data_IF_583560135967
#
_entry.id   IF_583560135967
#
_cell.length_a   1.000
_cell.length_b   1.000
_cell.length_c   1.000
_cell.angle_alpha   90.00
_cell.angle_beta   90.00
_cell.angle_gamma   90.00
#
_symmetry.space_group_name_H-M   'P 1'
#
loop_
_entity.id
_entity.type
_entity.pdbx_description
1 polymer ?
#
# COMPACT_ATOMS: atom_id res chain seq x y z
N UNK A 1 -38.96 -64.75 -15.53
CA UNK A 1 -38.32 -64.49 -14.81
C UNK A 1 -37.48 -63.01 -14.88
N UNK A 2 -37.88 -62.25 -15.24
CA UNK A 2 -36.99 -60.45 -15.38
C UNK A 2 -36.72 -59.65 -13.99
N UNK A 3 -35.56 -59.91 -13.49
CA UNK A 3 -34.56 -59.16 -12.41
C UNK A 3 -34.34 -57.83 -12.88
N UNK A 4 -35.24 -56.69 -12.55
CA UNK A 4 -34.76 -55.45 -12.52
C UNK A 4 -33.59 -55.06 -12.08
N UNK A 5 -33.04 -54.40 -12.45
CA UNK A 5 -31.99 -53.53 -11.88
C UNK A 5 -32.05 -52.07 -11.18
N UNK A 6 -32.41 -51.81 -10.06
CA UNK A 6 -32.63 -50.63 -9.40
C UNK A 6 -31.46 -49.69 -9.44
N UNK A 7 -31.23 -48.89 -10.24
CA UNK A 7 -29.59 -47.85 -10.24
C UNK A 7 -30.72 -46.52 -9.44
N UNK A 8 -29.67 -47.22 -8.01
CA UNK A 8 -29.73 -46.01 -7.33
C UNK A 8 -28.79 -44.10 -7.56
N UNK A 9 -29.19 -43.47 -8.43
CA UNK A 9 -29.05 -42.33 -8.25
C UNK A 9 -28.47 -41.70 -6.89
N UNK A 10 -27.40 -41.32 -6.82
CA UNK A 10 -27.06 -41.24 -5.43
C UNK A 10 -26.62 -39.36 -5.87
N UNK A 11 -27.86 -38.79 -5.60
CA UNK A 11 -27.53 -37.04 -5.85
C UNK A 11 -26.53 -36.48 -5.01
N UNK A 12 -25.15 -35.84 -5.02
CA UNK A 12 -24.58 -35.33 -4.26
C UNK A 12 -25.00 -34.03 -4.77
N UNK A 13 -25.54 -33.39 -3.33
CA UNK A 13 -26.56 -32.18 -3.06
C UNK A 13 -24.87 -31.52 -2.74
N UNK A 14 -24.32 -30.21 -3.71
CA UNK A 14 -23.30 -29.53 -3.70
C UNK A 14 -23.95 -28.30 -2.90
N UNK A 15 -23.37 -28.45 -1.34
CA UNK A 15 -23.76 -27.08 -0.76
C UNK A 15 -22.64 -26.37 -1.28
N UNK A 16 -23.38 -24.88 -2.02
CA UNK A 16 -23.12 -24.10 -1.99
C UNK A 16 -22.80 -23.26 -0.42
N UNK A 17 -20.99 -23.34 0.35
CA UNK A 17 -21.27 -22.49 1.06
C UNK A 17 -20.75 -20.84 0.84
N UNK A 18 -21.86 -20.41 0.51
CA UNK A 18 -22.04 -19.01 0.59
C UNK A 18 -21.10 -18.93 1.73
N UNK A 19 -19.84 -18.43 1.36
CA UNK A 19 -18.80 -17.82 2.28
C UNK A 19 -19.44 -16.53 2.15
N UNK A 20 -19.83 -16.06 3.63
CA UNK A 20 -20.36 -14.38 4.28
C UNK A 20 -19.54 -14.14 3.68
N UNK A 21 -19.45 -12.49 3.31
CA UNK A 21 -18.29 -11.73 3.34
C UNK A 21 -18.20 -11.29 4.82
N UNK A 22 -16.94 -11.29 5.47
CA UNK A 22 -16.22 -11.13 6.09
C UNK A 22 -15.45 -12.22 6.98
N UNK A 23 -14.72 -13.28 6.39
CA UNK A 23 -13.71 -13.63 6.67
C UNK A 23 -12.44 -12.62 6.53
N UNK A 24 -12.32 -11.64 7.36
CA UNK A 24 -11.38 -11.03 7.24
C UNK A 24 -10.23 -11.35 7.83
N UNK A 25 -8.80 -11.93 7.17
CA UNK A 25 -7.84 -12.21 7.41
C UNK A 25 -7.14 -11.12 7.91
N UNK A 26 -6.59 -11.50 9.39
CA UNK A 26 -5.56 -10.95 10.22
C UNK A 26 -4.56 -11.16 10.15
N UNK A 27 -2.99 -10.14 10.50
CA UNK A 27 -1.77 -10.60 11.10
C UNK A 27 -2.19 -10.93 12.23
N UNK A 28 -0.83 -11.76 13.03
CA UNK A 28 -1.12 -11.76 14.41
C UNK A 28 -1.12 -10.78 15.34
N UNK A 29 -1.02 -9.88 15.11
CA UNK A 29 -1.13 -8.58 15.88
C UNK A 29 -2.57 -7.66 15.44
N UNK A 30 -2.89 -8.29 14.79
CA UNK A 30 -4.79 -7.90 14.39
C UNK A 30 -4.50 -7.04 13.22
N UNK A 31 -3.82 -6.88 12.80
CA UNK A 31 -4.13 -5.83 11.45
C UNK A 31 -4.82 -6.24 10.42
N UNK A 32 -5.77 -6.28 9.70
CA UNK A 32 -6.94 -6.64 8.67
C UNK A 32 -6.02 -6.56 7.61
N UNK A 33 -5.97 -7.88 6.67
CA UNK A 33 -5.62 -7.79 5.57
C UNK A 33 -6.68 -7.71 3.87
N UNK A 34 -6.10 -7.20 2.99
CA UNK A 34 -6.65 -6.92 2.12
C UNK A 34 -6.60 -7.64 1.01
N UNK A 35 -7.61 -8.95 0.00
CA UNK A 35 -7.19 -9.52 -0.84
C UNK A 35 -7.12 -8.79 -2.00
N UNK A 36 -6.50 -8.43 -2.70
CA UNK A 36 -6.00 -8.10 -4.32
C UNK A 36 -6.11 -8.55 -5.02
N UNK A 37 -7.11 -7.68 -6.21
CA UNK A 37 -7.21 -8.52 -7.83
C UNK A 37 -6.41 -9.74 -8.83
N UNK A 38 -5.18 -9.74 -7.58
CA UNK A 38 -4.43 -11.50 -7.80
C UNK A 38 -4.46 -12.55 -6.80
N UNK A 39 -5.46 -12.16 -6.16
CA UNK A 39 -5.51 -13.24 -4.99
C UNK A 39 -4.72 -12.96 -3.77
N UNK A 40 -3.73 -12.40 -3.94
CA UNK A 40 -3.02 -12.54 -2.66
C UNK A 40 -3.29 -11.49 -1.80
N UNK A 41 -3.32 -11.86 -0.45
CA UNK A 41 -3.43 -11.16 0.81
C UNK A 41 -2.27 -10.17 1.17
N UNK A 42 -2.46 -8.82 1.43
CA UNK A 42 -1.78 -7.63 1.70
C UNK A 42 -1.95 -6.79 2.98
N UNK A 43 -1.44 -6.65 4.24
CA UNK A 43 -1.55 -6.24 5.19
C UNK A 43 -2.40 -4.66 4.94
N UNK A 44 -3.49 -4.29 5.65
CA UNK A 44 -3.58 -3.05 4.80
C UNK A 44 -3.24 -1.37 6.02
N UNK A 45 -2.06 -2.01 7.01
CA UNK A 45 -1.12 -1.08 8.03
C UNK A 45 0.17 -1.54 7.46
N UNK A 46 0.62 -0.26 7.70
CA UNK A 46 2.44 -0.33 6.81
C UNK A 46 2.93 0.86 7.56
N UNK A 47 4.27 0.85 7.74
CA UNK A 47 5.59 1.89 7.70
C UNK A 47 5.79 2.16 6.78
N UNK A 48 5.74 3.54 6.17
CA UNK A 48 6.32 4.13 4.87
C UNK A 48 7.59 4.54 5.88
N UNK A 49 8.75 4.80 4.88
CA UNK A 49 10.16 4.91 5.38
C UNK A 49 10.47 6.50 4.65
N UNK A 50 9.59 6.77 3.65
CA UNK A 50 10.19 8.36 2.93
C UNK A 50 10.11 9.08 4.11
N UNK A 51 11.52 9.67 3.63
CA UNK A 51 12.38 10.57 4.47
C UNK A 51 12.78 10.84 5.97
N UNK A 52 13.24 9.38 5.98
CA UNK A 52 14.35 8.14 7.06
C UNK A 52 15.47 9.46 7.08
N UNK A 53 16.50 9.67 8.08
CA UNK A 53 17.53 10.47 7.62
C UNK A 53 18.67 9.73 6.75
N UNK A 54 18.46 8.36 7.33
CA UNK A 54 19.72 7.26 7.07
C UNK A 54 19.05 5.74 7.01
N UNK A 55 20.18 5.05 6.26
CA UNK A 55 19.87 3.51 6.59
C UNK A 55 19.69 3.29 8.23
N UNK A 56 20.65 3.42 8.92
CA UNK A 56 20.48 2.87 10.36
C UNK A 56 19.39 3.54 11.16
N UNK A 57 19.12 4.85 10.67
CA UNK A 57 17.65 5.60 11.22
C UNK A 57 16.63 4.32 10.54
N UNK A 58 15.98 4.03 9.30
CA UNK A 58 15.00 3.26 8.78
C UNK A 58 15.13 1.99 9.53
N UNK A 59 16.07 1.48 9.59
CA UNK A 59 16.44 0.17 10.01
C UNK A 59 16.08 -0.21 11.82
N UNK A 60 16.39 0.91 12.59
CA UNK A 60 15.99 0.97 13.44
C UNK A 60 14.02 1.15 13.65
N UNK A 61 13.66 2.11 13.21
CA UNK A 61 12.28 2.27 12.47
C UNK A 61 11.89 1.27 12.64
N UNK A 62 11.94 0.37 11.37
CA UNK A 62 11.70 -1.06 11.02
C UNK A 62 11.59 -1.85 11.91
N UNK A 63 13.12 -1.62 12.62
CA UNK A 63 12.25 -3.41 13.86
C UNK A 63 11.71 -2.81 14.98
N UNK A 64 11.37 -1.47 15.31
CA UNK A 64 10.68 -1.34 16.34
C UNK A 64 9.28 -1.60 15.98
N UNK A 65 8.97 -0.84 14.48
CA UNK A 65 8.06 -0.96 13.64
C UNK A 65 7.11 -2.95 13.70
N UNK A 66 8.23 -4.20 13.33
CA UNK A 66 8.04 -5.09 13.23
C UNK A 66 7.66 -5.78 14.62
N UNK A 67 8.66 -4.88 15.82
CA UNK A 67 8.16 -5.30 16.80
C UNK A 67 7.40 -4.99 17.31
N UNK A 68 6.67 -4.18 17.16
CA UNK A 68 4.80 -3.47 17.48
C UNK A 68 3.94 -4.11 17.23
N UNK A 69 4.34 -5.32 16.34
CA UNK A 69 3.41 -5.82 15.40
C UNK A 69 3.04 -5.53 13.90
N UNK A 70 3.81 -4.81 12.99
CA UNK A 70 3.83 -4.47 11.84
C UNK A 70 4.29 -5.03 10.66
N UNK A 71 3.63 -5.64 9.76
CA UNK A 71 3.63 -6.70 8.98
C UNK A 71 4.08 -5.91 7.14
N UNK A 72 4.14 -4.91 7.17
CA UNK A 72 3.97 -4.30 6.04
C UNK A 72 4.94 -2.72 6.33
N UNK A 73 5.91 -3.15 5.13
CA UNK A 73 6.84 -2.03 5.38
C UNK A 73 7.28 -1.77 3.52
N UNK A 74 6.65 -0.11 3.87
CA UNK A 74 6.63 0.57 2.37
C UNK A 74 7.85 1.42 2.40
N UNK A 75 8.90 0.85 1.15
CA UNK A 75 10.26 1.97 0.96
C UNK A 75 10.06 2.13 -0.54
N UNK A 76 11.57 2.64 -1.45
CA UNK A 76 11.26 3.32 -2.57
C UNK A 76 13.29 3.45 -3.03
N UNK A 77 13.60 3.04 -3.98
CA UNK A 77 14.97 3.11 -4.35
C UNK A 77 15.25 4.62 -4.57
N UNK A 78 14.50 5.63 -4.78
CA UNK A 78 14.75 7.22 -4.66
C UNK A 78 14.50 7.62 -2.94
N UNK A 79 13.96 6.54 -1.99
CA UNK A 79 13.99 7.03 -0.38
C UNK A 79 16.11 6.61 0.18
N UNK A 80 17.03 6.12 -0.68
CA UNK A 80 17.95 5.34 -0.12
C UNK A 80 18.20 4.86 0.84
N UNK A 81 16.81 4.37 1.43
CA UNK A 81 16.77 3.47 2.59
C UNK A 81 16.48 1.55 2.86
N UNK A 82 16.39 1.34 0.95
CA UNK A 82 16.11 -0.04 1.05
C UNK A 82 17.32 -0.60 1.78
N UNK A 83 18.34 -0.46 2.20
CA UNK A 83 19.42 -1.15 2.54
C UNK A 83 19.25 -1.36 4.07
N UNK A 84 19.03 -0.45 5.24
CA UNK A 84 18.16 -0.51 6.21
C UNK A 84 17.09 -1.26 6.15
N UNK A 85 16.33 -0.97 5.23
CA UNK A 85 14.95 -2.28 5.20
C UNK A 85 15.45 -3.44 5.28
N UNK A 86 15.64 -3.48 4.71
CA UNK A 86 16.33 -5.43 4.23
C UNK A 86 17.45 -6.10 5.85
N UNK A 87 18.47 -5.01 6.29
CA UNK A 87 19.27 -4.87 6.94
C UNK A 87 17.90 -5.69 8.29
N UNK A 88 16.53 -4.85 8.74
CA UNK A 88 15.69 -4.74 9.46
C UNK A 88 15.32 -6.01 9.61
N UNK A 89 14.43 -6.83 8.45
CA UNK A 89 13.84 -7.57 7.80
C UNK A 89 14.98 -8.70 8.68
N UNK A 90 16.20 -9.02 8.30
CA UNK A 90 17.11 -10.01 8.38
C UNK A 90 17.02 -9.95 9.81
N UNK A 91 17.50 -9.16 10.44
CA UNK A 91 17.64 -9.02 12.12
C UNK A 91 16.61 -9.24 13.03
N UNK A 92 15.73 -8.99 12.81
CA UNK A 92 13.65 -9.33 13.18
C UNK A 92 13.86 -10.47 13.42
N UNK A 93 14.05 -11.65 12.92
CA UNK A 93 14.22 -13.08 13.18
C UNK A 93 12.32 -13.47 12.67
N UNK A 94 11.63 -12.39 11.98
CA UNK A 94 10.54 -12.51 11.77
C UNK A 94 10.92 -13.72 10.52
N UNK A 95 10.17 -14.41 9.87
CA UNK A 95 10.03 -15.12 8.78
C UNK A 95 9.87 -14.27 7.91
N UNK A 96 10.10 -14.23 6.47
CA UNK A 96 10.66 -13.49 5.25
C UNK A 96 8.88 -13.28 4.78
N UNK A 97 8.31 -14.09 4.79
CA UNK A 97 6.94 -14.76 4.43
C UNK A 97 6.23 -14.09 5.07
N UNK A 98 6.53 -13.84 6.19
CA UNK A 98 5.48 -13.39 7.63
C UNK A 98 5.57 -11.43 7.23
N UNK A 99 6.35 -11.33 6.59
CA UNK A 99 6.65 -9.64 6.21
C UNK A 99 6.29 -9.18 5.02
N UNK A 100 5.44 -8.23 4.94
CA UNK A 100 5.10 -7.72 2.92
C UNK A 100 6.25 -6.59 2.93
N UNK A 101 6.88 -6.25 2.35
CA UNK A 101 7.76 -5.66 1.71
C UNK A 101 7.15 -5.09 0.30
N UNK A 102 7.31 -3.64 0.34
CA UNK A 102 6.52 -3.28 -0.99
C UNK A 102 7.58 -1.89 -1.26
N UNK A 103 8.37 -1.86 -2.70
CA UNK A 103 9.07 -1.23 -2.99
C UNK A 103 9.24 -0.55 -4.12
N UNK A 104 9.34 0.96 -4.27
CA UNK A 104 9.02 1.32 -6.35
C UNK A 104 10.56 1.74 -7.29
N UNK A 105 10.17 1.57 -8.18
CA UNK A 105 11.03 1.67 -9.26
C UNK A 105 11.06 3.08 -9.97
N UNK A 106 12.46 3.95 -10.05
CA UNK A 106 12.30 5.25 -10.50
C UNK A 106 12.37 5.72 -11.86
N UNK A 107 11.74 6.66 -12.13
CA UNK A 107 11.59 6.79 -13.57
C UNK A 107 13.04 6.83 -14.65
N UNK A 108 14.30 6.81 -13.74
CA UNK A 108 15.69 6.49 -14.36
C UNK A 108 15.92 5.19 -14.77
N UNK A 109 14.92 4.24 -14.11
CA UNK A 109 15.02 2.82 -13.90
C UNK A 109 14.38 1.98 -15.10
N UNK A 110 13.32 3.29 -15.69
CA UNK A 110 12.13 2.53 -16.17
C UNK A 110 12.83 2.46 -17.99
N UNK A 111 12.32 1.18 -18.57
CA UNK A 111 12.99 0.55 -19.90
C UNK A 111 12.60 -1.01 -19.95
N UNK A 112 12.09 -1.14 -20.97
CA UNK A 112 11.90 -2.87 -21.57
C UNK A 112 13.06 -3.16 -21.99
N UNK A 113 13.99 -4.48 -21.08
CA UNK A 113 15.17 -4.60 -21.02
C UNK A 113 16.13 -4.10 -20.21
N UNK A 114 15.67 -2.86 -19.50
CA UNK A 114 16.84 -2.40 -18.24
C UNK A 114 15.99 -2.38 -17.31
N UNK A 115 14.70 -2.72 -16.76
CA UNK A 115 14.19 -2.59 -15.65
C UNK A 115 14.58 -3.80 -14.69
N UNK A 116 14.66 -5.15 -15.53
CA UNK A 116 15.03 -6.32 -14.88
C UNK A 116 16.33 -5.97 -13.81
N UNK A 117 17.34 -5.06 -14.37
CA UNK A 117 18.60 -5.16 -13.95
C UNK A 117 18.30 -3.93 -12.16
N UNK A 118 17.67 -3.30 -12.80
CA UNK A 118 16.96 -2.61 -11.24
C UNK A 118 16.45 -3.31 -10.18
N UNK A 119 15.58 -3.75 -10.55
CA UNK A 119 14.92 -4.87 -10.04
C UNK A 119 15.88 -5.99 -9.26
N UNK A 120 17.01 -6.63 -9.54
CA UNK A 120 17.71 -7.25 -9.53
C UNK A 120 18.41 -6.21 -8.18
N UNK A 121 18.53 -5.51 -8.43
CA UNK A 121 20.32 -4.14 -7.78
C UNK A 121 19.10 -4.11 -6.16
N UNK A 122 17.70 -4.13 -6.77
CA UNK A 122 16.79 -3.59 -5.30
C UNK A 122 16.66 -4.54 -4.36
N UNK A 123 16.31 -5.80 -5.15
CA UNK A 123 16.52 -7.67 -4.46
C UNK A 123 17.85 -7.34 -3.76
N UNK A 124 19.54 -7.04 -4.26
CA UNK A 124 20.20 -7.10 -3.34
C UNK A 124 20.18 -6.23 -1.92
N UNK A 125 19.84 -4.79 -2.81
CA UNK A 125 19.40 -3.45 -1.34
C UNK A 125 18.49 -4.08 -0.30
N UNK A 126 17.68 -5.06 -0.71
CA UNK A 126 16.91 -5.10 0.26
C UNK A 126 16.91 -6.81 0.93
N UNK A 127 18.09 -7.11 0.20
CA UNK A 127 18.60 -8.61 1.19
C UNK A 127 17.52 -9.84 0.79
N UNK A 128 16.68 -9.82 -0.02
CA UNK A 128 15.55 -10.56 -0.28
C UNK A 128 15.33 -11.18 -1.60
N UNK A 129 15.30 -12.58 -2.14
CA UNK A 129 15.07 -13.34 -3.15
C UNK A 129 13.53 -12.77 -3.99
N UNK A 130 12.39 -11.82 -2.96
CA UNK A 130 11.48 -11.64 -3.71
C UNK A 130 11.10 -9.97 -3.10
N UNK A 131 10.09 -9.38 -3.83
CA UNK A 131 9.68 -8.34 -3.48
C UNK A 131 7.83 -8.50 -3.45
N UNK A 132 7.25 -7.79 -2.73
CA UNK A 132 5.64 -8.77 -2.19
C UNK A 132 5.16 -7.50 -3.29
N UNK A 133 5.22 -6.32 -3.23
CA UNK A 133 4.11 -5.28 -4.03
C UNK A 133 5.53 -4.33 -4.65
N UNK A 134 5.39 -4.37 -5.95
CA UNK A 134 6.54 -3.29 -6.19
C UNK A 134 5.90 -2.68 -7.53
N UNK A 135 5.80 -1.13 -7.28
CA UNK A 135 5.50 0.40 -8.18
C UNK A 135 6.07 0.65 -9.51
N UNK A 136 5.66 1.12 -10.06
CA UNK A 136 5.92 2.06 -10.78
C UNK A 136 6.46 3.05 -10.38
N UNK A 137 6.62 4.19 -9.74
CA UNK A 137 6.72 5.32 -8.38
C UNK A 137 5.71 6.37 -9.30
N UNK A 138 6.53 7.06 -10.42
CA UNK A 138 5.68 8.29 -10.97
C UNK A 138 5.36 7.75 -12.73
N UNK A 139 4.29 8.59 -12.89
CA UNK A 139 4.25 8.55 -14.16
C UNK A 139 4.34 9.10 -15.78
N UNK A 140 5.50 8.90 -14.82
CA UNK A 140 6.82 9.42 -16.00
C UNK A 140 8.02 8.27 -17.01
N UNK A 141 8.36 8.77 -18.12
CA UNK A 141 9.20 7.86 -18.30
C UNK A 141 8.64 7.28 -19.39
N UNK A 142 9.38 5.76 -19.39
CA UNK A 142 9.09 4.57 -20.08
C UNK A 142 8.67 3.63 -19.18
N UNK A 143 7.42 4.29 -18.61
CA UNK A 143 6.90 2.83 -17.47
C UNK A 143 6.13 2.41 -18.17
N UNK A 144 5.67 2.00 -19.79
CA UNK A 144 4.75 1.08 -20.10
C UNK A 144 6.13 -0.05 -20.55
N UNK A 145 7.59 0.28 -20.51
CA UNK A 145 8.54 -0.65 -20.69
C UNK A 145 8.89 -1.24 -19.80
N UNK A 146 8.80 -0.78 -18.58
CA UNK A 146 8.85 -1.07 -17.07
C UNK A 146 8.25 -1.67 -16.56
N UNK A 147 6.92 -1.83 -16.93
CA UNK A 147 5.66 -2.77 -16.64
C UNK A 147 5.55 -3.59 -17.03
N UNK A 148 6.33 -3.94 -18.74
CA UNK A 148 7.10 -5.31 -19.57
C UNK A 148 7.85 -6.40 -18.62
N UNK A 149 9.29 -5.42 -18.09
CA UNK A 149 9.89 -6.21 -17.42
C UNK A 149 9.59 -6.48 -15.96
N UNK A 150 8.67 -5.59 -15.17
CA UNK A 150 7.81 -5.64 -14.15
C UNK A 150 6.88 -6.96 -14.66
N UNK A 151 6.31 -7.29 -15.18
CA UNK A 151 5.37 -8.47 -15.84
C UNK A 151 6.35 -9.78 -16.02
N UNK A 152 7.19 -9.82 -16.46
CA UNK A 152 8.33 -10.72 -16.71
C UNK A 152 8.97 -11.08 -15.03
N UNK A 153 9.40 -9.89 -14.54
CA UNK A 153 10.06 -10.41 -12.84
C UNK A 153 8.56 -11.11 -12.21
N UNK A 154 7.02 -10.75 -12.10
CA UNK A 154 6.26 -11.48 -11.82
C UNK A 154 6.40 -13.04 -12.30
N UNK A 155 6.69 -13.36 -13.40
CA UNK A 155 6.41 -14.50 -13.89
C UNK A 155 8.02 -15.50 -13.79
N UNK A 156 8.73 -14.56 -13.38
CA UNK A 156 10.35 -15.34 -12.41
C UNK A 156 9.97 -15.26 -10.98
N UNK A 157 8.96 -15.28 -10.27
CA UNK A 157 8.98 -15.03 -8.71
C UNK A 157 9.63 -14.60 -8.42
N UNK A 158 10.15 -13.09 -8.89
CA UNK A 158 11.08 -11.81 -8.33
C UNK A 158 10.08 -10.63 -7.47
N UNK A 159 8.53 -10.76 -8.08
CA UNK A 159 8.00 -9.94 -7.83
C UNK A 159 6.17 -10.62 -7.29
N UNK A 160 5.94 -10.19 -6.21
CA UNK A 160 4.54 -11.14 -6.13
C UNK A 160 3.27 -10.25 -6.59
N UNK A 161 3.44 -8.82 -6.65
CA UNK A 161 2.33 -8.04 -7.20
C UNK A 161 3.00 -6.56 -7.64
N UNK A 162 1.91 -6.12 -8.34
CA UNK A 162 2.23 -5.13 -9.87
C UNK A 162 1.37 -4.05 -9.06
N UNK A 163 1.90 -2.53 -8.81
CA UNK A 163 1.54 -1.44 -8.60
C UNK A 163 1.37 -0.39 -9.53
N UNK A 164 0.68 0.77 -8.98
CA UNK A 164 1.36 2.37 -10.11
C UNK A 164 1.39 3.07 -8.90
N UNK A 165 2.07 4.09 -8.74
CA UNK A 165 2.09 5.28 -8.04
C UNK A 165 1.96 6.84 -8.55
N UNK A 166 0.74 7.47 -8.31
CA UNK A 166 0.99 9.02 -8.43
C UNK A 166 0.01 8.70 -9.95
N UNK A 167 -0.70 7.75 -10.51
CA UNK A 167 -1.06 7.92 -11.94
C UNK A 167 -2.78 8.85 -11.77
N UNK A 168 -3.03 9.06 -10.27
CA UNK A 168 -4.43 9.76 -9.92
C UNK A 168 -3.74 11.68 -10.77
N UNK A 169 -2.55 11.63 -11.02
CA UNK A 169 -2.47 13.20 -11.60
C UNK A 169 -3.02 13.59 -13.22
N UNK A 170 -2.54 12.50 -13.93
CA UNK A 170 -3.42 12.54 -15.43
C UNK A 170 -3.96 11.39 -16.07
N UNK A 171 -5.43 11.47 -16.16
CA UNK A 171 -6.11 10.39 -17.01
C UNK A 171 -5.40 9.65 -18.03
N UNK A 172 -4.72 10.39 -19.09
CA UNK A 172 -3.82 9.57 -19.95
C UNK A 172 -3.02 9.15 -20.05
N UNK A 173 -2.34 8.81 -18.44
CA UNK A 173 -1.47 7.65 -18.14
C UNK A 173 -2.14 6.75 -17.39
N UNK A 174 -3.37 7.02 -16.94
CA UNK A 174 -3.96 6.06 -16.36
C UNK A 174 -4.05 4.81 -17.44
N UNK A 175 -4.96 5.48 -18.24
CA UNK A 175 -5.99 4.87 -18.99
C UNK A 175 -4.33 4.82 -19.87
N UNK A 176 -3.18 4.94 -20.40
CA UNK A 176 -2.02 3.85 -21.04
C UNK A 176 -1.80 2.98 -20.59
N UNK A 177 -1.45 3.05 -19.14
CA UNK A 177 -0.92 1.61 -18.28
C UNK A 177 -2.06 0.62 -18.20
N UNK A 178 -3.32 1.05 -18.20
CA UNK A 178 -4.14 0.31 -18.30
C UNK A 178 -4.81 -0.82 -19.40
N UNK A 179 -4.48 -0.12 -20.55
CA UNK A 179 -4.68 -0.55 -22.14
C UNK A 179 -3.22 -1.11 -22.43
N UNK A 180 -2.51 -1.04 -22.11
CA UNK A 180 -0.60 -1.92 -22.26
C UNK A 180 -0.38 -2.62 -21.05
N UNK A 181 -1.11 -2.91 -19.65
CA UNK A 181 -0.91 -4.02 -19.17
C UNK A 181 -1.55 -5.45 -19.46
N UNK A 182 -0.55 -6.34 -19.50
CA UNK A 182 -1.30 -7.70 -19.43
C UNK A 182 -1.36 -8.12 -17.71
N UNK A 183 -0.76 -8.32 -16.95
CA UNK A 183 -0.85 -7.98 -15.44
C UNK A 183 -1.72 -6.98 -14.76
N UNK A 184 -2.77 -6.82 -14.31
CA UNK A 184 -3.36 -5.26 -14.18
C UNK A 184 -2.98 -5.12 -13.33
N UNK A 185 -2.44 -3.20 -12.71
CA UNK A 185 -2.20 -3.25 -11.24
C UNK A 185 -2.57 -4.12 -10.20
N UNK A 186 -2.31 -4.24 -9.09
CA UNK A 186 -3.07 -4.70 -7.95
C UNK A 186 -3.51 -3.61 -7.00
N UNK A 187 -2.32 -2.56 -6.95
CA UNK A 187 -2.70 -1.33 -6.00
C UNK A 187 -2.21 -0.49 -6.88
N UNK A 188 -2.77 0.98 -6.56
CA UNK A 188 -2.89 1.99 -7.11
C UNK A 188 -2.67 3.34 -5.30
N UNK A 189 -1.22 3.87 -5.39
CA UNK A 189 -0.46 4.36 -4.13
C UNK A 189 -0.60 5.84 -4.19
N UNK A 190 -1.63 6.68 -3.68
CA UNK A 190 -1.50 7.69 -4.34
C UNK A 190 -1.63 8.97 -2.95
N UNK A 191 -1.71 10.31 -2.62
CA UNK A 191 -1.95 10.95 -1.53
C UNK A 191 -3.26 10.65 -1.56
N UNK A 192 -3.79 10.49 0.21
CA UNK A 192 -4.92 10.30 0.41
C UNK A 192 -4.98 10.64 1.79
N UNK A 193 -6.02 11.36 2.72
CA UNK A 193 -6.28 11.96 3.55
C UNK A 193 -7.45 12.59 4.15
N UNK A 194 -7.99 12.64 4.90
CA UNK A 194 -9.47 13.46 5.52
C UNK A 194 -9.67 14.43 4.31
N UNK A 195 -8.29 15.70 4.28
CA UNK A 195 -9.17 16.61 3.23
C UNK A 195 -8.77 16.48 1.65
N UNK A 196 -8.38 15.29 1.33
CA UNK A 196 -8.52 14.92 0.16
C UNK A 196 -8.31 13.22 -0.28
N UNK A 197 -10.25 13.05 0.00
CA UNK A 197 -10.48 11.70 -0.11
C UNK A 197 -10.43 10.73 -1.28
N UNK A 198 -10.29 11.62 -2.59
CA UNK A 198 -9.85 10.92 -3.95
C UNK A 198 -11.71 10.11 -4.60
N UNK A 199 -11.99 11.18 -3.98
CA UNK A 199 -14.00 9.91 -4.69
C UNK A 199 -13.69 9.79 -5.59
N UNK A 200 -13.29 10.75 -6.72
CA UNK A 200 -13.24 10.22 -8.48
C UNK A 200 -12.56 8.92 -8.81
N UNK A 201 -11.20 9.15 -7.53
CA UNK A 201 -10.30 8.25 -8.02
C UNK A 201 -10.64 6.55 -7.52
N UNK A 202 -11.33 6.92 -6.81
CA UNK A 202 -11.78 5.56 -5.51
C UNK A 202 -12.85 4.59 -7.17
N UNK A 203 -13.72 5.72 -7.56
CA UNK A 203 -15.08 4.79 -8.36
C UNK A 203 -14.03 4.67 -9.95
N UNK A 204 -12.93 5.75 -10.67
CA UNK A 204 -12.08 4.66 -11.11
C UNK A 204 -11.47 3.55 -11.15
N UNK A 205 -11.31 3.49 -10.31
CA UNK A 205 -10.23 2.20 -10.26
C UNK A 205 -11.28 0.81 -9.87
N UNK A 206 -12.23 0.94 -9.40
CA UNK A 206 -13.36 0.25 -8.61
C UNK A 206 -13.44 -0.99 -9.94
N UNK A 207 -13.46 -0.92 -10.93
CA UNK A 207 -14.33 -1.94 -12.07
C UNK A 207 -12.95 -2.58 -12.48
N UNK A 208 -12.03 -2.18 -11.85
CA UNK A 208 -10.34 -3.35 -12.19
C UNK A 208 -10.27 -4.03 -10.72
N UNK A 209 -10.90 -3.62 -9.46
CA UNK A 209 -10.68 -4.52 -8.47
C UNK A 209 -9.03 -3.77 -7.93
N UNK A 210 -8.82 -2.89 -8.59
CA UNK A 210 -7.37 -1.94 -7.90
C UNK A 210 -7.58 -1.40 -6.36
N UNK A 211 -6.86 -1.78 -5.48
CA UNK A 211 -7.02 -1.38 -3.97
C UNK A 211 -5.94 -0.23 -3.79
N UNK A 212 -6.60 1.07 -3.01
CA UNK A 212 -5.90 2.34 -2.79
C UNK A 212 -5.02 1.79 -1.58
N UNK A 213 -3.81 2.43 -1.68
CA UNK A 213 -2.86 2.18 -0.73
C UNK A 213 -2.72 4.11 -0.56
N UNK A 214 -2.92 4.48 0.81
CA UNK A 214 -2.99 6.09 1.17
C UNK A 214 -1.34 6.05 1.64
N UNK A 215 -0.37 7.33 0.88
CA UNK A 215 0.91 8.00 1.12
C UNK A 215 0.35 9.36 2.32
N UNK A 216 1.41 9.59 2.74
CA UNK A 216 0.90 11.10 3.67
C UNK A 216 -0.68 11.01 4.39
N UNK A 217 -0.78 9.82 4.98
CA UNK A 217 -2.93 9.74 5.51
C UNK A 217 -2.31 11.14 6.48
N UNK A 218 -1.51 11.62 7.36
CA UNK A 218 -1.32 12.60 8.02
C UNK A 218 -0.98 13.54 7.70
N UNK A 219 -1.05 13.69 6.60
CA UNK A 219 -0.90 15.44 5.87
C UNK A 219 0.45 15.32 5.24
N UNK A 220 1.21 14.46 5.79
CA UNK A 220 2.60 15.00 5.78
C UNK A 220 3.47 16.05 6.32
N UNK A 221 4.61 16.38 6.11
CA UNK A 221 5.29 17.89 6.45
C UNK A 221 4.53 18.81 6.38
N UNK A 222 4.12 18.66 5.11
CA UNK A 222 3.53 20.27 3.75
C UNK A 222 2.51 20.46 4.26
N UNK A 223 1.78 19.57 5.10
CA UNK A 223 0.13 20.01 5.85
C UNK A 223 0.21 20.90 7.08
N UNK A 224 1.60 20.76 7.70
CA UNK A 224 1.76 22.10 8.56
C UNK A 224 1.30 20.94 10.33
N UNK A 225 0.89 20.27 9.86
CA UNK A 225 0.16 19.18 10.95
C UNK A 225 -1.76 19.57 10.77
N UNK A 226 -2.11 20.36 9.53
CA UNK A 226 -3.29 20.90 9.81
C UNK A 226 -4.59 20.00 9.80
N UNK A 227 -4.46 18.71 9.75
CA UNK A 227 -5.49 17.73 9.91
C UNK A 227 -5.52 17.23 11.19
N UNK A 228 -3.91 17.04 12.02
CA UNK A 228 -3.62 16.79 13.56
C UNK A 228 -4.47 17.85 14.55
N UNK A 229 -4.73 19.00 13.59
CA UNK A 229 -5.58 20.42 14.59
C UNK A 229 -7.18 20.17 14.09
N UNK A 230 -7.24 19.34 13.17
CA UNK A 230 -8.86 20.28 12.97
C UNK A 230 -9.77 19.99 14.13
N UNK A 231 -10.71 20.65 14.24
CA UNK A 231 -11.57 20.79 15.39
C UNK A 231 -12.59 19.86 15.10
N UNK A 232 -13.05 18.66 14.25
CA UNK A 232 -13.43 17.80 14.22
C UNK A 232 -13.05 16.49 14.49
N UNK A 233 -11.51 16.11 13.96
CA UNK A 233 -10.53 15.23 14.22
C UNK A 233 -10.74 15.47 15.19
N UNK A 234 -9.71 16.20 16.26
CA UNK A 234 -9.49 16.66 17.92
C UNK A 234 -11.01 16.37 18.87
N UNK A 235 -11.90 16.44 18.42
CA UNK A 235 -13.39 16.75 19.03
C UNK A 235 -13.97 14.54 18.97
N UNK A 236 -13.25 14.23 18.16
CA UNK A 236 -13.79 12.52 17.92
C UNK A 236 -12.64 11.68 18.72
N UNK A 237 -11.02 12.47 18.71
CA UNK A 237 -10.26 11.83 19.32
C UNK A 237 -10.42 11.89 20.89
N UNK A 238 -10.60 13.45 21.10
CA UNK A 238 -11.67 13.05 22.41
C UNK A 238 -12.51 12.18 23.03
N UNK A 239 -13.10 12.26 22.35
CA UNK A 239 -14.22 11.25 22.80
C UNK A 239 -14.00 9.94 22.47
N UNK A 240 -12.89 9.30 21.94
CA UNK A 240 -12.53 7.81 22.35
C UNK A 240 -11.29 7.88 22.67
N UNK A 241 -10.78 8.98 23.58
CA UNK A 241 -9.23 9.27 24.24
C UNK A 241 -8.75 8.76 23.31
N UNK A 242 -8.19 9.14 22.05
CA UNK A 242 -7.30 8.87 21.32
C UNK A 242 -6.41 10.02 21.13
N UNK A 243 -5.48 10.12 20.05
CA UNK A 243 -4.70 10.91 19.55
C UNK A 243 -5.42 11.23 18.39
N UNK A 244 -5.75 12.37 17.77
CA UNK A 244 -5.74 12.68 16.01
C UNK A 244 -5.40 11.92 15.05
N UNK A 245 -3.97 11.57 15.08
CA UNK A 245 -3.44 10.65 14.33
C UNK A 245 -3.70 9.43 14.26
N UNK A 246 -4.39 8.80 15.37
CA UNK A 246 -5.48 7.55 15.87
C UNK A 246 -6.18 7.19 14.55
N UNK A 247 -7.11 8.44 15.16
CA UNK A 247 -8.15 8.51 14.43
C UNK A 247 -8.26 8.78 13.11
N UNK A 248 -7.38 9.65 12.38
CA UNK A 248 -7.08 9.62 10.95
C UNK A 248 -6.70 8.11 10.63
N UNK A 249 -5.87 7.68 11.25
CA UNK A 249 -4.96 6.23 10.54
C UNK A 249 -6.79 5.19 10.64
N UNK A 250 -7.39 5.14 11.88
CA UNK A 250 -8.51 4.96 11.98
C UNK A 250 -9.83 4.69 10.57
N UNK A 251 -9.61 5.87 10.58
CA UNK A 251 -10.69 6.14 9.51
C UNK A 251 -10.54 5.35 7.90
N UNK A 252 -9.15 5.82 7.96
CA UNK A 252 -8.93 4.82 6.72
C UNK A 252 -8.78 3.52 6.53
N UNK A 253 -8.82 2.55 7.69
CA UNK A 253 -8.90 1.63 7.88
C UNK A 253 -10.56 1.00 7.73
N UNK A 254 -11.24 1.72 8.30
CA UNK A 254 -12.66 2.12 8.10
C UNK A 254 -13.67 2.07 6.82
N UNK A 255 -12.85 2.97 5.98
CA UNK A 255 -13.18 3.09 4.59
C UNK A 255 -12.30 2.16 3.53
N UNK A 256 -11.68 1.38 4.30
CA UNK A 256 -11.29 0.25 3.47
C UNK A 256 -10.05 0.27 2.45
N UNK A 257 -8.88 1.10 3.00
CA UNK A 257 -7.78 2.11 2.55
C UNK A 257 -6.80 1.39 3.31
N UNK A 258 -6.12 0.88 2.72
CA UNK A 258 -4.36 0.57 3.22
C UNK A 258 -3.80 2.29 3.71
N UNK A 259 -3.01 2.32 4.90
CA UNK A 259 -2.41 3.68 5.17
C UNK A 259 -0.89 3.38 5.32
N UNK A 260 0.21 3.86 4.88
CA UNK A 260 1.77 4.14 5.55
C UNK A 260 1.84 5.11 5.82
N UNK A 261 1.64 5.33 7.50
CA UNK A 261 2.30 6.70 7.93
C UNK A 261 3.61 6.24 8.32
N UNK A 262 4.33 7.75 7.98
CA UNK A 262 5.93 7.90 8.50
C UNK A 262 6.31 8.01 9.86
N UNK A 263 7.29 7.14 10.55
CA UNK A 263 7.72 7.92 11.57
C UNK A 263 8.79 7.09 11.82
N UNK A 264 9.84 8.10 12.55
CA UNK A 264 11.26 7.46 13.23
C UNK A 264 11.49 7.56 14.60
N UNK A 265 9.90 8.33 15.31
CA UNK A 265 10.28 8.13 16.88
C UNK A 265 9.39 6.97 17.22
N UNK A 266 9.93 5.94 17.88
CA UNK A 266 9.35 4.79 18.47
C UNK A 266 7.85 5.09 18.82
N UNK A 267 8.12 6.42 20.26
CA UNK A 267 6.26 5.98 20.61
C UNK A 267 5.42 6.66 19.46
N UNK A 268 5.37 7.03 18.17
CA UNK A 268 4.92 7.60 17.29
C UNK A 268 4.87 5.72 16.27
N UNK A 269 5.54 5.29 16.16
CA UNK A 269 5.14 3.99 15.43
C UNK A 269 4.48 2.72 16.51
N UNK A 270 4.47 3.54 17.49
CA UNK A 270 4.09 2.55 18.48
C UNK A 270 2.45 3.17 18.65
N UNK A 271 2.13 4.17 18.49
CA UNK A 271 0.99 4.88 18.54
C UNK A 271 -0.05 4.58 17.38
N UNK A 272 0.48 4.58 16.24
CA UNK A 272 0.21 5.03 15.18
C UNK A 272 -0.95 3.18 14.36
N UNK A 273 0.25 2.46 15.41
CA UNK A 273 -0.45 0.71 15.34
C UNK A 273 -1.96 0.49 16.22
N UNK A 274 -1.93 1.48 17.40
CA UNK A 274 -2.48 1.32 18.25
C UNK A 274 -4.18 1.69 17.65
N UNK A 275 -4.59 1.11 16.70
CA UNK A 275 -6.16 1.67 16.34
C UNK A 275 -6.56 0.92 16.28
N UNK A 276 -6.59 -0.75 16.31
CA UNK A 276 -7.32 -1.45 16.09
C UNK A 276 -8.22 -1.75 17.49
N UNK A 277 -8.37 -0.94 18.83
CA UNK A 277 -9.14 -1.34 19.79
C UNK A 277 -9.93 -0.41 20.09
N UNK A 278 -10.59 0.36 18.87
CA UNK A 278 -11.95 1.44 19.11
C UNK A 278 -12.44 1.09 17.57
N UNK A 279 -13.17 1.69 17.48
CA UNK A 279 -14.19 2.03 16.27
C UNK A 279 -14.48 3.42 15.95
N UNK A 280 -14.73 4.10 15.34
CA UNK A 280 -15.53 5.13 14.66
C UNK A 280 -17.10 4.81 14.19
N UNK A 281 -17.95 5.38 15.17
CA UNK A 281 -19.57 5.52 14.66
C UNK A 281 -19.75 5.70 13.33
N UNK A 282 -20.97 5.34 12.59
CA UNK A 282 -21.02 5.39 11.60
C UNK A 282 -21.50 7.55 11.40
N UNK A 283 -22.09 8.03 12.24
CA UNK A 283 -21.68 9.19 12.31
C UNK A 283 -20.45 9.91 12.47
N UNK A 284 -19.05 9.65 12.96
CA UNK A 284 -18.04 10.33 13.03
C UNK A 284 -17.42 9.49 11.99
N UNK A 285 -17.90 8.40 11.60
CA UNK A 285 -17.37 8.55 9.54
C UNK A 285 -17.90 9.46 8.89
N UNK A 286 -19.14 9.56 8.82
CA UNK A 286 -19.71 10.96 7.92
C UNK A 286 -19.11 12.25 8.51
N UNK A 287 -18.94 12.88 9.40
CA UNK A 287 -18.28 13.66 9.96
C UNK A 287 -16.89 14.22 9.25
N UNK A 288 -15.94 12.59 9.36
CA UNK A 288 -14.83 12.59 9.01
C UNK A 288 -14.47 12.26 7.13
N UNK A 289 -15.73 12.10 6.49
CA UNK A 289 -16.44 12.34 4.83
C UNK A 289 -16.30 13.47 4.67
N UNK A 290 -17.41 14.29 5.16
CA UNK A 290 -17.22 16.05 5.45
C UNK A 290 -16.47 17.09 5.43
N UNK A 291 -15.38 16.59 5.19
CA UNK A 291 -13.59 16.91 5.64
C UNK A 291 -13.37 17.56 4.51
N UNK A 292 -13.69 16.35 3.15
CA UNK A 292 -13.35 16.53 2.36
C UNK A 292 -13.36 17.55 0.96
N UNK A 293 -12.19 18.34 0.86
CA UNK A 293 -11.77 20.14 0.40
C UNK A 293 -11.30 19.17 -0.93
N UNK A 294 -10.70 18.21 -1.49
CA UNK A 294 -10.39 18.07 -2.78
C UNK A 294 -8.91 18.68 -2.64
N UNK A 295 -8.81 19.19 -1.24
CA UNK A 295 -7.40 19.74 -1.34
C UNK A 295 -6.02 18.87 -0.64
N UNK A 296 -5.08 18.61 -1.99
CA UNK A 296 -4.12 18.09 -1.72
C UNK A 296 -2.73 19.06 -0.74
N UNK A 297 -1.78 18.15 -0.31
CA UNK A 297 -1.04 18.90 0.15
C UNK A 297 0.76 19.05 -0.75
N UNK A 298 0.25 18.03 -1.61
CA UNK A 298 1.30 17.33 -2.47
C UNK A 298 0.99 18.12 -4.40
N UNK A 299 1.56 19.46 -4.84
CA UNK A 299 0.73 20.09 -5.48
C UNK A 299 2.07 20.10 -6.72
N UNK A 300 2.87 19.08 -6.99
CA UNK A 300 3.92 19.36 -8.35
C UNK A 300 3.13 18.98 -9.53
N UNK A 301 2.84 19.75 -10.70
CA UNK A 301 2.88 19.58 -11.62
C UNK A 301 3.68 18.58 -12.40
N UNK A 302 2.55 18.06 -13.74
CA UNK A 302 3.14 16.95 -14.10
C UNK A 302 4.80 17.59 -14.82
N UNK A 303 4.62 18.02 -15.50
CA UNK A 303 6.16 18.78 -15.84
C UNK A 303 7.29 19.26 -14.57
N UNK A 304 6.88 19.21 -13.75
CA UNK A 304 7.88 19.08 -12.21
C UNK A 304 7.98 17.48 -12.11
N UNK A 305 7.40 16.80 -12.28
CA UNK A 305 7.25 15.41 -11.72
C UNK A 305 8.07 14.67 -12.78
N UNK A 306 7.97 15.10 -14.33
CA UNK A 306 8.89 14.78 -15.23
C UNK A 306 10.36 15.34 -15.19
N UNK A 307 10.50 16.59 -14.34
CA UNK A 307 11.80 17.10 -14.14
C UNK A 307 12.18 16.18 -12.78
N UNK A 308 11.83 16.05 -11.78
CA UNK A 308 12.45 15.11 -10.63
C UNK A 308 12.86 13.22 -10.95
N UNK A 309 11.49 13.17 -12.20
CA UNK A 309 11.77 11.10 -12.82
C UNK A 309 12.76 11.99 -13.66
N UNK A 310 13.88 12.75 -13.86
CA UNK A 310 15.15 12.69 -14.19
C UNK A 310 16.57 12.57 -13.44
N UNK A 311 16.17 12.76 -12.23
CA UNK A 311 17.09 12.73 -11.35
C UNK A 311 18.02 11.33 -11.04
N UNK A 312 19.32 11.30 -11.40
CA UNK A 312 19.61 10.08 -10.87
C UNK A 312 19.63 9.35 -9.86
N UNK A 313 19.30 8.67 -9.22
CA UNK A 313 19.36 7.45 -8.08
C UNK A 313 20.71 7.08 -7.57
N UNK A 314 20.96 6.91 -6.50
CA UNK A 314 22.12 6.66 -6.30
C UNK A 314 22.22 5.19 -5.86
N UNK A 315 23.28 3.95 -5.97
CA UNK A 315 23.51 3.62 -5.83
C UNK A 315 23.56 2.72 -4.29
#
# INVERSE_FOLDING_TARGET
MKKGIAMFICAASMACVSVSAQDIYHTAAGVPMVQLNNGILMPQFGLGTFLQPSDEVCKQSCLTALKAGYRHIDTAHAYNDERGVGEAVKESGIPRNEIWITSKLWPTEYGEGTTMEAIDKMLARLQTDYIDLLYVHQPVGDFVGAWRDMEKAVAMGKVHALGISNFDANDEVFEKIMAESRVKPAVLQIECHPYAQRLAMREKVKPYGIHITCWFPLGGAMSNGALLKDPTIMQIAEAHGKTPAQVILRWHMQEGFSAIPGASNPDYIEENIAIFDFELTDGEMEQMRALDKEQRFFNATYEQVEQMGKMPMRD
#
